data_IF_366070713375
#
_entry.id   IF_366070713375
#
_cell.length_a   1.000
_cell.length_b   1.000
_cell.length_c   1.000
_cell.angle_alpha   90.00
_cell.angle_beta   90.00
_cell.angle_gamma   90.00
#
_symmetry.space_group_name_H-M   'P 1'
#
loop_
_entity.id
_entity.type
_entity.pdbx_description
1 polymer ?
#
# COMPACT_ATOMS: atom_id res chain seq x y z
N UNK A 1 -6.27 -16.17 -11.75
CA UNK A 1 -6.31 -15.63 -10.35
C UNK A 1 -7.97 -14.82 -10.30
N UNK A 2 -8.84 -15.58 -9.63
CA UNK A 2 -10.42 -15.08 -9.35
C UNK A 2 -10.14 -13.21 -8.84
N UNK A 3 -11.28 -12.70 -9.71
CA UNK A 3 -11.64 -11.00 -9.44
C UNK A 3 -11.73 -10.90 -7.96
N UNK A 4 -12.26 -11.27 -7.20
CA UNK A 4 -12.80 -11.17 -5.73
C UNK A 4 -11.48 -11.39 -5.24
N UNK A 5 -10.57 -12.54 -6.07
CA UNK A 5 -8.99 -12.54 -4.99
C UNK A 5 -8.13 -11.39 -5.56
N UNK A 6 -8.25 -11.34 -6.46
CA UNK A 6 -7.22 -9.70 -6.87
C UNK A 6 -7.42 -8.71 -6.03
N UNK A 7 -8.78 -8.67 -5.74
CA UNK A 7 -10.08 -7.40 -5.17
C UNK A 7 -9.01 -7.40 -3.57
N UNK A 8 -9.16 -8.79 -2.85
CA UNK A 8 -8.68 -8.64 -1.48
C UNK A 8 -7.59 -8.67 -1.05
N UNK A 9 -6.48 -9.33 -2.42
CA UNK A 9 -4.55 -8.62 -2.03
C UNK A 9 -4.78 -7.86 -2.67
N UNK A 10 -5.35 -6.91 -2.85
CA UNK A 10 -5.18 -5.42 -3.38
C UNK A 10 -5.64 -4.27 -1.75
N UNK A 11 -6.63 -5.02 -0.98
CA UNK A 11 -7.03 -4.07 -0.11
C UNK A 11 -5.81 -4.68 1.15
N UNK A 12 -5.69 -5.96 1.21
CA UNK A 12 -4.27 -6.46 2.02
C UNK A 12 -3.06 -5.22 1.48
N UNK A 13 -2.78 -5.32 0.41
CA UNK A 13 -1.38 -4.34 0.35
C UNK A 13 -1.93 -2.86 0.53
N UNK A 14 -3.15 -2.47 0.26
CA UNK A 14 -3.23 -0.87 0.71
C UNK A 14 -3.40 -0.63 2.24
N UNK A 15 -3.56 -2.02 3.20
CA UNK A 15 -3.84 -1.63 5.04
C UNK A 15 -2.09 -1.98 5.42
N UNK A 16 -1.72 -2.63 4.18
CA UNK A 16 -0.35 -2.85 4.92
C UNK A 16 1.05 -2.00 4.84
N UNK A 17 0.73 -1.56 3.30
CA UNK A 17 1.23 -0.44 2.91
C UNK A 17 1.20 1.02 3.78
N UNK A 18 -0.26 1.26 4.25
CA UNK A 18 -0.70 2.47 4.92
C UNK A 18 -0.02 1.50 6.17
N UNK A 19 0.13 1.19 6.96
CA UNK A 19 0.81 0.66 8.26
C UNK A 19 2.42 0.85 8.30
N UNK A 20 3.06 0.48 7.08
CA UNK A 20 4.47 0.37 6.95
C UNK A 20 4.87 2.24 7.02
N UNK A 21 4.03 2.94 6.08
CA UNK A 21 4.06 4.69 6.12
C UNK A 21 4.07 5.09 7.97
N UNK A 22 2.64 4.57 8.23
CA UNK A 22 2.63 4.37 10.10
C UNK A 22 3.89 4.53 11.09
N UNK A 23 4.39 3.12 10.90
CA UNK A 23 5.72 2.74 11.28
C UNK A 23 6.75 3.81 10.84
N UNK A 24 6.57 3.73 9.95
CA UNK A 24 8.30 4.74 9.50
C UNK A 24 7.85 6.32 10.04
N UNK A 25 6.40 7.11 9.88
CA UNK A 25 6.34 8.02 10.47
C UNK A 25 6.57 8.25 11.96
N UNK A 26 6.02 7.18 12.78
CA UNK A 26 6.07 7.30 14.45
C UNK A 26 7.40 7.25 15.08
N UNK A 27 8.49 6.49 14.28
CA UNK A 27 9.63 6.29 14.82
C UNK A 27 10.24 7.68 14.44
N UNK A 28 10.15 8.51 15.42
CA UNK A 28 10.86 9.78 15.81
C UNK A 28 12.07 10.05 15.82
N UNK A 29 13.20 8.60 15.27
CA UNK A 29 14.59 8.87 14.72
C UNK A 29 14.47 9.23 13.01
N UNK A 30 15.19 10.19 13.33
CA UNK A 30 15.50 10.77 11.44
C UNK A 30 16.44 9.70 11.10
N UNK A 31 16.04 8.51 11.35
CA UNK A 31 17.27 7.81 10.48
C UNK A 31 16.48 7.28 8.77
N UNK A 32 17.74 7.68 8.20
CA UNK A 32 17.16 7.15 7.15
C UNK A 32 16.60 5.70 6.57
N UNK A 33 17.00 4.92 7.03
CA UNK A 33 15.92 3.90 6.75
C UNK A 33 14.54 3.85 6.76
N UNK A 34 13.98 5.07 8.08
CA UNK A 34 13.04 5.09 8.32
C UNK A 34 12.00 5.65 7.42
N UNK A 35 12.55 6.62 6.81
CA UNK A 35 12.30 7.64 5.76
C UNK A 35 12.15 6.75 4.61
N UNK A 36 12.79 5.65 4.35
CA UNK A 36 12.79 5.26 2.98
C UNK A 36 11.83 4.12 3.63
N UNK A 37 11.49 3.70 4.53
CA UNK A 37 10.25 2.35 5.20
C UNK A 37 9.18 3.72 5.17
N UNK A 38 8.45 4.58 5.17
CA UNK A 38 7.69 5.43 4.93
C UNK A 38 7.58 6.21 3.63
N UNK A 39 8.27 6.01 2.71
CA UNK A 39 8.06 6.33 1.20
C UNK A 39 7.97 5.34 0.74
N UNK A 40 8.27 4.10 1.13
CA UNK A 40 8.35 2.94 0.17
C UNK A 40 6.72 2.28 1.05
N UNK A 41 6.38 2.30 2.39
CA UNK A 41 5.12 2.28 2.28
C UNK A 41 3.75 2.45 1.74
N UNK A 42 4.59 4.46 1.48
CA UNK A 42 3.25 4.73 0.98
C UNK A 42 3.40 5.18 -0.48
N UNK A 43 3.87 4.63 -0.86
CA UNK A 43 4.23 4.33 -2.76
C UNK A 43 3.69 3.19 -2.83
N UNK A 44 3.75 2.42 -2.39
CA UNK A 44 3.08 0.36 -2.14
C UNK A 44 1.72 0.38 -2.02
N UNK A 45 0.85 1.74 -0.65
CA UNK A 45 0.00 2.12 -0.71
C UNK A 45 -0.53 2.30 -1.46
N UNK A 46 -0.33 3.72 -2.50
CA UNK A 46 -0.79 4.57 -3.68
C UNK A 46 -0.90 3.23 -4.42
N UNK A 47 0.31 2.78 -5.14
CA UNK A 47 0.01 1.92 -6.30
C UNK A 47 -1.25 0.70 -6.12
N UNK A 48 -1.00 0.19 -4.79
CA UNK A 48 -2.35 -0.84 -4.54
C UNK A 48 -3.58 -0.02 -4.72
N UNK A 49 -4.24 1.07 -4.36
CA UNK A 49 -5.25 1.72 -4.50
C UNK A 49 -5.30 1.89 -5.81
N UNK A 50 -4.37 2.45 -6.50
CA UNK A 50 -4.41 2.89 -8.18
C UNK A 50 -5.14 1.50 -8.71
N UNK A 51 -3.85 0.04 -8.45
CA UNK A 51 -4.60 -1.06 -9.15
C UNK A 51 -6.17 -1.44 -8.77
N UNK A 52 -5.90 -1.58 -7.19
CA UNK A 52 -7.99 -1.52 -7.14
C UNK A 52 -8.58 -0.99 -7.92
N UNK A 53 -8.56 1.01 -7.98
CA UNK A 53 -9.64 1.37 -8.75
C UNK A 53 -9.40 0.74 -10.31
N UNK A 54 -8.75 0.50 -10.81
CA UNK A 54 -8.10 -0.51 -12.44
C UNK A 54 -9.30 -1.37 -12.46
N UNK A 55 -9.26 -2.15 -11.09
CA UNK A 55 -9.14 -3.84 -11.18
C UNK A 55 -11.35 -3.30 -10.84
N UNK A 56 -11.87 -2.60 -10.20
CA UNK A 56 -13.34 -2.34 -10.33
C UNK A 56 -13.61 -1.90 -11.63
N UNK A 57 -12.61 -0.96 -11.87
CA UNK A 57 -13.50 -0.38 -13.56
C UNK A 57 -13.12 -0.90 -14.63
N UNK A 58 -11.98 -1.69 -14.17
CA UNK A 58 -12.39 -2.67 -15.19
C UNK A 58 -13.66 -3.73 -15.54
N UNK A 59 -14.66 -3.65 -16.59
CA UNK A 59 -15.52 -4.34 -16.86
C UNK A 59 -15.79 -6.04 -16.74
N UNK A 60 -14.35 -6.32 -16.63
CA UNK A 60 -14.38 -8.28 -16.89
C UNK A 60 -14.64 -8.71 -15.59
#
# INVERSE_FOLDING_TARGET
>A
MNKKFKIVVSLILIISGWFLAGIGFTVKYGHPINTILYLFGFLVSIAAFIWLIILIASKN
#
